data_IF_367647879324
#
_entry.id   IF_367647879324
#
_cell.length_a   1.000
_cell.length_b   1.000
_cell.length_c   1.000
_cell.angle_alpha   90.00
_cell.angle_beta   90.00
_cell.angle_gamma   90.00
#
_symmetry.space_group_name_H-M   'P 1'
#
loop_
_entity.id
_entity.type
_entity.pdbx_description
1 polymer ?
#
# COMPACT_ATOMS: atom_id res chain seq x y z
N UNK A 1 -4.59 13.30 -5.56
CA UNK A 1 -5.57 12.06 -5.53
C UNK A 1 -7.04 13.03 -4.47
N UNK A 2 -7.07 14.28 -3.81
CA UNK A 2 -7.80 15.03 -3.82
C UNK A 2 -7.71 14.84 -1.79
N UNK A 3 -7.08 14.35 -1.35
CA UNK A 3 -7.01 13.90 -0.19
C UNK A 3 -7.07 15.88 0.54
N UNK A 4 -7.92 16.07 1.74
CA UNK A 4 -7.76 16.75 2.40
C UNK A 4 -6.44 16.94 3.05
N UNK A 5 -5.17 17.53 3.53
CA UNK A 5 -4.40 17.67 3.93
C UNK A 5 -3.78 18.95 4.73
N UNK A 6 -4.09 19.04 6.29
CA UNK A 6 -3.38 20.44 6.28
C UNK A 6 -2.18 20.53 7.34
N UNK A 7 -0.93 21.05 7.42
CA UNK A 7 0.08 20.76 7.83
C UNK A 7 0.57 22.29 8.78
N UNK A 8 0.84 21.70 10.42
CA UNK A 8 1.28 22.97 11.35
C UNK A 8 2.82 22.69 11.57
N UNK A 9 3.34 23.81 11.41
CA UNK A 9 4.69 23.91 11.92
C UNK A 9 4.88 23.87 13.49
N UNK A 10 5.45 23.47 14.20
CA UNK A 10 5.24 23.88 15.90
C UNK A 10 6.78 24.36 16.36
N UNK A 11 7.94 23.96 15.96
CA UNK A 11 9.50 23.98 16.19
C UNK A 11 10.06 24.08 14.85
N UNK A 12 11.60 24.71 14.47
CA UNK A 12 12.56 24.22 14.02
C UNK A 12 13.40 24.32 14.74
N UNK A 13 14.21 23.31 14.52
CA UNK A 13 15.59 22.46 15.59
C UNK A 13 16.72 22.25 14.72
N UNK A 14 17.69 22.84 15.00
CA UNK A 14 18.75 21.97 13.99
C UNK A 14 18.73 21.75 12.76
N UNK A 15 17.39 22.66 12.16
CA UNK A 15 17.30 22.43 10.56
C UNK A 15 16.42 21.68 10.22
N UNK A 16 16.03 20.63 11.23
CA UNK A 16 14.22 20.27 10.90
C UNK A 16 13.17 20.77 11.22
N UNK A 17 12.18 20.46 10.68
CA UNK A 17 10.85 21.42 11.22
C UNK A 17 9.84 19.74 11.65
N UNK A 18 9.69 19.82 13.02
CA UNK A 18 8.47 19.37 13.51
C UNK A 18 7.40 20.06 13.58
N UNK A 19 6.24 19.36 13.09
CA UNK A 19 4.84 19.26 13.41
C UNK A 19 3.44 18.72 13.14
N UNK A 20 2.67 19.04 12.65
CA UNK A 20 1.63 18.07 13.46
C UNK A 20 0.94 18.18 11.38
N UNK A 21 0.66 16.76 11.17
CA UNK A 21 -0.21 16.89 9.79
C UNK A 21 -1.74 16.05 10.18
N UNK A 22 -2.87 16.76 9.70
CA UNK A 22 -4.02 16.48 9.68
C UNK A 22 -4.43 15.93 8.47
N UNK A 23 -5.09 14.96 8.67
CA UNK A 23 -5.75 13.87 7.26
C UNK A 23 -7.05 13.76 7.10
N UNK A 24 -7.94 14.52 6.28
CA UNK A 24 -9.20 14.44 6.47
C UNK A 24 -9.26 12.92 5.78
N UNK A 25 -10.58 12.16 5.81
CA UNK A 25 -10.42 11.31 4.61
C UNK A 25 -11.67 11.57 3.91
N UNK A 26 -11.65 11.38 2.60
CA UNK A 26 -12.69 11.34 1.38
C UNK A 26 -12.75 10.77 0.55
N UNK A 27 -13.48 10.93 -0.65
CA UNK A 27 -13.16 10.07 -1.72
C UNK A 27 -11.95 10.34 -2.64
N UNK A 28 -11.13 9.34 -2.41
CA UNK A 28 -10.01 9.48 -3.68
C UNK A 28 -10.50 9.45 -5.39
N UNK A 29 -9.76 10.50 -6.20
CA UNK A 29 -9.66 10.42 -7.37
C UNK A 29 -8.60 9.91 -8.40
N UNK A 30 -8.44 9.36 -9.26
CA UNK A 30 -7.45 8.49 -10.05
C UNK A 30 -6.74 10.13 -10.56
N UNK A 31 -5.23 10.10 -10.69
CA UNK A 31 -4.57 11.17 -11.24
C UNK A 31 -3.23 10.52 -11.98
N UNK A 32 -2.44 11.37 -12.82
CA UNK A 32 -1.08 10.66 -13.40
C UNK A 32 -0.22 11.56 -12.14
N UNK A 33 0.84 10.39 -12.48
CA UNK A 33 2.55 10.54 -11.36
C UNK A 33 3.24 10.18 -12.36
N UNK A 34 4.18 11.29 -12.66
CA UNK A 34 5.05 10.58 -13.66
C UNK A 34 6.07 11.56 -13.43
N UNK A 35 7.41 11.93 -14.26
CA UNK A 35 8.44 12.86 -14.08
C UNK A 35 9.19 13.28 -12.84
N UNK A 36 8.86 14.81 -12.81
CA UNK A 36 10.50 15.04 -11.77
C UNK A 36 9.88 15.13 -10.08
N UNK A 37 8.51 14.19 -9.38
CA UNK A 37 8.02 13.89 -8.68
C UNK A 37 8.56 12.49 -8.20
N UNK A 38 8.73 11.19 -9.24
CA UNK A 38 8.77 10.08 -8.80
C UNK A 38 10.09 10.15 -8.28
N UNK A 39 10.96 10.53 -8.12
CA UNK A 39 12.38 10.27 -7.23
C UNK A 39 12.17 10.08 -5.73
N UNK A 40 11.25 11.74 -5.78
CA UNK A 40 10.84 11.69 -4.31
C UNK A 40 9.64 11.13 -3.65
N UNK A 41 8.69 10.63 -4.77
CA UNK A 41 8.11 9.37 -3.64
C UNK A 41 7.73 7.90 -4.08
N UNK A 42 8.93 7.47 -4.94
CA UNK A 42 9.17 6.02 -5.49
C UNK A 42 9.06 4.82 -4.45
N UNK A 43 9.53 5.29 -3.33
CA UNK A 43 9.51 3.90 -2.25
C UNK A 43 8.17 4.23 -2.01
N UNK A 44 7.35 5.17 -2.13
CA UNK A 44 5.47 5.58 -1.38
C UNK A 44 4.80 5.02 -2.65
N UNK A 45 5.57 4.04 -4.08
CA UNK A 45 4.03 4.25 -5.00
C UNK A 45 3.82 2.82 -4.50
N UNK A 46 3.93 1.70 -4.11
CA UNK A 46 3.02 0.71 -3.58
C UNK A 46 2.44 1.30 -3.02
N UNK A 47 2.32 2.14 -2.26
CA UNK A 47 0.80 2.05 -1.08
C UNK A 47 0.26 2.98 -1.90
N UNK A 48 1.13 4.05 -2.71
CA UNK A 48 0.08 4.94 -3.94
C UNK A 48 -1.06 4.30 -4.96
N UNK A 49 -0.01 3.04 -5.49
CA UNK A 49 -0.90 1.91 -6.46
C UNK A 49 -2.36 1.69 -5.54
N UNK A 50 -2.50 1.09 -4.04
CA UNK A 50 -3.27 0.40 -3.20
C UNK A 50 -4.56 1.76 -3.34
N UNK A 51 -3.62 3.13 -3.12
CA UNK A 51 -4.65 3.90 -2.97
C UNK A 51 -5.67 4.30 -3.94
N UNK A 52 -4.50 4.13 -5.20
CA UNK A 52 -5.34 4.22 -6.86
C UNK A 52 -6.41 3.07 -6.89
N UNK A 53 -5.59 1.68 -6.67
CA UNK A 53 -7.15 0.83 -6.79
C UNK A 53 -8.30 0.88 -5.75
N UNK A 54 -8.30 1.98 -5.09
CA UNK A 54 -9.78 2.36 -4.29
C UNK A 54 -10.56 3.87 -4.89
N UNK A 55 -9.39 4.22 -5.79
CA UNK A 55 -9.61 5.83 -6.05
C UNK A 55 -10.88 5.60 -6.98
N UNK A 56 -11.66 6.58 -7.46
CA UNK A 56 -12.79 6.57 -8.50
C UNK A 56 -11.89 7.06 -9.47
N UNK A 57 -12.14 6.46 -10.72
CA UNK A 57 -11.55 6.67 -11.78
C UNK A 57 -10.00 5.95 -12.43
N UNK A 58 -9.10 6.63 -12.99
CA UNK A 58 -7.81 6.01 -13.65
C UNK A 58 -7.03 6.77 -13.03
N UNK A 59 -5.70 5.59 -12.43
CA UNK A 59 -4.69 6.34 -12.54
C UNK A 59 -3.19 5.81 -13.52
N UNK A 60 -2.49 6.56 -13.67
CA UNK A 60 -1.09 6.41 -14.32
C UNK A 60 -0.01 6.55 -13.64
N UNK A 61 0.58 6.04 -13.05
CA UNK A 61 2.10 5.74 -12.77
C UNK A 61 3.01 5.81 -13.91
N UNK A 62 3.98 6.14 -14.37
CA UNK A 62 4.63 6.30 -15.09
C UNK A 62 6.37 6.85 -14.45
N UNK A 63 7.51 6.35 -15.89
CA UNK A 63 8.87 6.93 -15.24
C UNK A 63 9.02 6.65 -13.94
N UNK A 64 8.46 5.16 -13.43
CA UNK A 64 8.91 4.56 -12.35
C UNK A 64 10.23 3.31 -12.19
N UNK A 65 10.59 2.98 -13.74
CA UNK A 65 11.23 2.09 -13.95
C UNK A 65 12.39 1.52 -12.86
N UNK A 66 12.93 2.50 -12.11
CA UNK A 66 14.06 2.09 -11.15
C UNK A 66 12.87 1.15 -10.07
N UNK A 67 11.85 0.94 -9.88
CA UNK A 67 11.35 0.62 -8.93
C UNK A 67 11.22 -1.13 -9.27
N UNK A 68 11.92 -1.63 -10.44
CA UNK A 68 12.19 -2.80 -11.14
C UNK A 68 13.24 -3.75 -10.59
N UNK A 69 14.16 -2.63 -10.11
CA UNK A 69 15.32 -3.09 -9.55
C UNK A 69 15.93 -2.86 -7.90
N UNK A 70 14.52 -2.79 -7.20
CA UNK A 70 14.66 -2.31 -5.72
C UNK A 70 14.94 -3.69 -5.25
N UNK A 71 14.61 -4.24 -3.81
CA UNK A 71 14.55 -5.27 -3.26
C UNK A 71 13.69 -6.05 -4.10
N UNK A 72 12.68 -6.23 -4.44
CA UNK A 72 11.53 -7.06 -5.67
C UNK A 72 11.50 -5.82 -6.40
N UNK A 73 11.53 -6.80 -8.06
CA UNK A 73 10.88 -5.98 -8.80
C UNK A 73 8.84 -5.13 -8.77
N UNK A 74 9.24 -4.31 -7.86
CA UNK A 74 8.12 -3.64 -7.07
C UNK A 74 6.83 -3.68 -7.81
N UNK A 75 7.01 -3.17 -9.33
CA UNK A 75 5.67 -3.13 -10.29
C UNK A 75 5.47 -4.32 -10.70
N UNK A 76 5.82 -5.20 -10.74
CA UNK A 76 5.40 -6.61 -10.92
C UNK A 76 4.99 -7.44 -9.63
N UNK A 77 5.29 -7.07 -8.25
CA UNK A 77 4.86 -7.55 -7.34
C UNK A 77 3.46 -6.67 -7.16
N UNK A 78 3.42 -5.47 -7.15
CA UNK A 78 2.15 -4.54 -6.94
C UNK A 78 1.28 -5.12 -7.66
N UNK A 79 1.45 -5.32 -9.22
CA UNK A 79 0.65 -5.76 -9.99
C UNK A 79 -0.11 -7.22 -10.17
N UNK A 80 0.84 -8.35 -9.65
CA UNK A 80 0.52 -9.35 -8.95
C UNK A 80 -0.52 -8.85 -8.01
N UNK A 81 0.05 -8.54 -6.96
CA UNK A 81 -1.10 -8.83 -5.66
C UNK A 81 -2.78 -7.88 -5.92
N UNK A 82 -2.51 -7.09 -6.47
CA UNK A 82 -3.57 -6.17 -6.94
C UNK A 82 -4.44 -7.08 -7.62
N UNK A 83 -3.66 -8.00 -8.64
CA UNK A 83 -4.74 -8.35 -9.53
C UNK A 83 -5.28 -9.69 -8.89
N UNK A 84 -4.52 -10.76 -7.76
CA UNK A 84 -5.20 -11.13 -6.78
C UNK A 84 -6.27 -11.06 -5.51
N UNK A 85 -6.12 -9.42 -5.75
CA UNK A 85 -7.57 -8.66 -4.95
C UNK A 85 -8.43 -8.21 -6.23
N UNK A 86 -8.45 -8.49 -7.22
CA UNK A 86 -9.39 -7.80 -8.16
C UNK A 86 -9.38 -7.16 -8.82
N UNK A 87 -8.32 -6.34 -8.56
CA UNK A 87 -8.02 -4.71 -9.09
C UNK A 87 -7.99 -5.03 -10.82
N UNK A 88 -8.70 -4.20 -11.90
CA UNK A 88 -8.16 -3.68 -12.85
C UNK A 88 -7.29 -2.96 -13.45
N UNK A 89 -5.77 -3.45 -13.85
CA UNK A 89 -5.15 -2.67 -13.93
C UNK A 89 -4.08 -3.30 -15.02
N UNK A 90 -3.51 -2.53 -15.74
CA UNK A 90 -1.77 -3.03 -16.84
C UNK A 90 -1.00 -2.67 -16.17
N UNK A 91 0.33 -3.86 -16.23
CA UNK A 91 1.37 -3.14 -16.25
C UNK A 91 2.44 -2.40 -17.37
N UNK A 92 2.91 -2.01 -17.10
CA UNK A 92 3.65 -1.26 -17.96
C UNK A 92 5.30 -1.32 -17.85
N UNK A 93 6.18 -1.03 -18.80
CA UNK A 93 7.87 -1.24 -18.43
C UNK A 93 8.03 -0.34 -17.52
N UNK A 94 7.30 0.81 -17.17
CA UNK A 94 8.14 1.90 -16.25
C UNK A 94 6.56 2.08 -15.12
N UNK A 95 5.84 1.23 -14.99
CA UNK A 95 5.18 1.87 -14.06
C UNK A 95 3.54 1.04 -14.50
N UNK A 96 2.41 1.47 -14.37
CA UNK A 96 1.29 0.71 -14.10
C UNK A 96 -0.01 1.85 -14.67
N UNK A 97 -0.94 1.88 -14.95
CA UNK A 97 -2.22 2.12 -15.56
C UNK A 97 -3.57 1.31 -14.50
N UNK A 98 -3.83 1.94 -13.36
CA UNK A 98 -5.01 1.54 -12.51
C UNK A 98 -6.19 2.24 -12.74
N UNK A 99 -7.36 1.30 -12.71
CA UNK A 99 -8.53 1.65 -12.86
C UNK A 99 -9.23 1.07 -11.69
N UNK A 100 -9.39 2.36 -10.97
CA UNK A 100 -9.83 2.08 -9.46
C UNK A 100 -11.01 2.43 -9.65
N UNK A 101 -12.31 2.33 -7.98
CA UNK A 101 -13.46 2.53 -8.02
C UNK A 101 -14.29 0.61 -8.07
N UNK A 102 -13.05 -0.15 -8.00
CA UNK A 102 -13.46 -1.47 -7.59
C UNK A 102 -13.80 -2.38 -5.75
N UNK A 103 -14.45 -2.83 -5.67
CA UNK A 103 -14.21 -3.59 -4.32
C UNK A 103 -12.93 -4.69 -4.42
N UNK A 104 -11.73 -4.71 -3.85
CA UNK A 104 -11.15 -5.11 -3.28
C UNK A 104 -11.47 -6.36 -2.57
N UNK A 105 -11.08 -7.70 -3.23
CA UNK A 105 -11.15 -9.12 -2.55
C UNK A 105 -10.11 -9.86 -1.79
N UNK A 106 -10.10 -9.94 -0.54
CA UNK A 106 -9.37 -10.58 -0.23
C UNK A 106 -8.57 -11.92 -0.26
N UNK A 107 -7.29 -11.98 -0.54
CA UNK A 107 -6.17 -12.66 -1.09
C UNK A 107 -5.28 -13.55 -0.51
N UNK A 108 -4.58 -14.59 -0.68
CA UNK A 108 -3.25 -14.95 -0.32
C UNK A 108 -2.19 -14.18 -1.37
N UNK A 109 -1.81 -13.50 -0.59
CA UNK A 109 -0.94 -12.15 -1.25
C UNK A 109 0.90 -12.66 -0.67
N UNK A 110 1.97 -12.17 -1.57
CA UNK A 110 2.76 -12.43 -1.59
C UNK A 110 4.17 -10.92 -1.40
N UNK A 111 4.76 -11.30 -0.12
CA UNK A 111 5.03 -9.82 0.12
C UNK A 111 6.68 -9.22 -0.89
N UNK A 112 6.94 -10.72 -2.01
CA UNK A 112 8.55 -10.71 -2.53
C UNK A 112 9.85 -10.58 -1.32
N UNK A 113 9.78 -10.85 0.06
CA UNK A 113 11.00 -10.40 0.90
C UNK A 113 10.73 -9.03 0.95
N UNK A 114 9.89 -8.16 0.14
CA UNK A 114 9.85 -6.47 0.76
C UNK A 114 9.01 -6.13 1.59
N UNK A 115 9.37 -5.21 2.21
CA UNK A 115 8.64 -5.13 3.40
C UNK A 115 7.66 -3.64 2.75
N UNK A 116 8.09 -3.20 1.70
CA UNK A 116 6.91 -2.08 1.07
C UNK A 116 5.73 -2.85 0.82
N UNK A 117 5.89 -3.57 0.24
CA UNK A 117 4.99 -4.87 -0.62
C UNK A 117 3.85 -5.06 0.81
N UNK A 118 4.50 -5.74 1.61
CA UNK A 118 4.24 -6.50 2.79
C UNK A 118 2.89 -5.33 3.86
N UNK A 119 3.93 -4.06 3.55
CA UNK A 119 3.69 -3.29 4.19
C UNK A 119 1.55 -2.72 3.54
N UNK A 120 2.40 -2.12 2.29
CA UNK A 120 1.10 -1.57 1.18
C UNK A 120 -0.38 -2.67 1.56
N UNK A 121 0.37 -3.69 1.07
CA UNK A 121 -1.05 -4.63 0.94
C UNK A 121 -1.94 -5.02 2.43
N UNK A 122 -0.77 -5.04 3.45
CA UNK A 122 -1.51 -5.07 4.75
C UNK A 122 -2.53 -4.29 4.97
N UNK A 123 -2.38 -2.58 4.52
CA UNK A 123 -3.37 -1.59 4.04
C UNK A 123 -4.10 -2.11 3.70
N UNK A 124 -3.95 -2.77 1.87
CA UNK A 124 -4.89 -3.04 1.43
C UNK A 124 -6.08 -3.96 1.70
N UNK A 125 -5.54 -5.25 2.16
CA UNK A 125 -6.52 -6.31 3.23
C UNK A 125 -7.29 -5.55 4.20
N UNK A 126 -6.90 -3.87 4.93
CA UNK A 126 -8.02 -3.52 5.78
C UNK A 126 -9.38 -3.14 4.67
N UNK A 127 -9.22 -2.58 3.73
CA UNK A 127 -10.09 -2.34 2.91
C UNK A 127 -11.30 -3.01 2.10
N UNK A 128 -10.66 -4.46 1.57
CA UNK A 128 -10.81 -5.53 1.21
C UNK A 128 -11.90 -6.14 1.94
N UNK A 129 -12.82 -7.20 1.12
CA UNK A 129 -13.79 -7.56 1.94
C UNK A 129 -13.32 -9.49 1.33
N UNK A 130 -13.55 -10.05 2.60
CA UNK A 130 -13.03 -11.02 3.21
C UNK A 130 -11.63 -11.45 3.59
N UNK A 131 -11.46 -12.31 4.25
CA UNK A 131 -9.60 -12.59 4.88
C UNK A 131 -8.37 -12.22 3.71
N UNK A 132 -7.00 -11.49 4.05
CA UNK A 132 -6.10 -11.21 3.56
C UNK A 132 -5.54 -11.65 4.67
N UNK A 133 -4.42 -12.69 3.30
CA UNK A 133 -3.26 -13.23 3.88
C UNK A 133 -2.14 -12.91 3.43
N UNK A 134 -0.50 -12.31 4.05
CA UNK A 134 0.26 -12.15 3.79
C UNK A 134 1.54 -13.19 3.75
N UNK A 135 2.23 -14.13 3.16
CA UNK A 135 3.40 -14.28 2.83
C UNK A 135 4.59 -14.06 2.72
N UNK A 136 5.56 -14.14 3.69
CA UNK A 136 6.91 -14.22 3.56
C UNK A 136 7.07 -12.55 4.36
N UNK A 137 6.54 -12.30 5.00
CA UNK A 137 6.26 -10.52 5.71
C UNK A 137 7.31 -10.79 6.80
N UNK A 138 8.11 -11.40 7.29
CA UNK A 138 9.14 -11.38 7.81
C UNK A 138 10.21 -10.02 7.86
N UNK A 139 10.31 -9.78 6.71
CA UNK A 139 10.96 -8.56 6.41
C UNK A 139 10.62 -7.06 6.97
N UNK A 140 9.08 -7.02 6.78
CA UNK A 140 8.17 -5.88 7.70
C UNK A 140 9.34 -5.61 8.97
N UNK A 141 9.23 -7.06 9.91
CA UNK A 141 10.16 -6.61 11.32
C UNK A 141 11.43 -6.11 11.26
N UNK A 142 11.83 -5.45 10.07
CA UNK A 142 13.78 -5.33 9.73
C UNK A 142 13.53 -3.76 9.92
N UNK A 143 12.52 -2.98 9.21
CA UNK A 143 12.21 -1.96 8.80
C UNK A 143 11.02 -0.91 9.62
N UNK A 144 9.99 -2.60 10.27
CA UNK A 144 9.17 -1.33 11.36
C UNK A 144 8.64 -2.33 12.00
N UNK A 145 9.31 -3.04 13.14
CA UNK A 145 9.08 -3.76 13.80
C UNK A 145 7.85 -4.26 14.43
N UNK A 146 6.82 -3.07 14.89
CA UNK A 146 5.44 -3.00 15.47
C UNK A 146 4.69 -2.56 14.57
N UNK A 147 4.50 -2.61 13.18
CA UNK A 147 3.81 -2.14 12.10
C UNK A 147 2.88 -3.18 12.36
N UNK A 148 2.82 -4.31 12.68
CA UNK A 148 1.47 -5.16 13.48
C UNK A 148 0.17 -4.91 14.47
N UNK A 149 1.17 -4.44 15.10
CA UNK A 149 0.56 -3.74 16.54
C UNK A 149 -0.36 -2.54 16.38
N UNK A 150 0.64 -1.76 15.56
CA UNK A 150 0.04 -0.12 15.41
C UNK A 150 -0.82 -0.28 14.45
N UNK A 151 -0.97 -0.80 13.15
CA UNK A 151 -2.39 -1.36 12.55
C UNK A 151 -3.30 -1.74 13.37
N UNK A 152 -3.04 -2.84 13.94
CA UNK A 152 -4.13 -3.57 14.51
C UNK A 152 -4.47 -2.34 15.34
N UNK A 153 -3.98 -1.96 16.04
CA UNK A 153 -4.70 -0.28 16.89
C UNK A 153 -5.19 0.41 16.24
N UNK A 154 -5.05 0.87 15.05
CA UNK A 154 -5.48 1.79 14.49
C UNK A 154 -6.81 1.61 14.11
N UNK A 155 -6.89 0.18 13.48
CA UNK A 155 -8.37 -0.55 13.03
C UNK A 155 -9.48 -0.76 13.70
N UNK A 156 -8.71 -1.06 15.43
CA UNK A 156 -9.48 -1.66 16.64
C UNK A 156 -10.01 -0.35 17.10
N UNK A 157 -9.25 0.82 17.31
CA UNK A 157 -9.42 2.11 17.82
C UNK A 157 -10.85 2.70 16.84
N UNK A 158 -10.98 2.60 15.78
CA UNK A 158 -11.61 3.34 14.22
C UNK A 158 -13.19 2.45 14.32
N UNK A 159 -13.98 3.39 14.98
CA UNK A 159 -15.69 2.20 14.61
C UNK A 159 -15.62 2.35 13.01
N UNK A 160 -14.91 3.13 12.23
CA UNK A 160 -15.48 2.48 10.47
C UNK A 160 -15.02 1.30 10.18
N UNK A 161 -14.11 0.54 11.09
CA UNK A 161 -13.19 -0.55 10.41
C UNK A 161 -13.82 -1.82 11.36
N UNK A 162 -14.66 -1.83 12.14
CA UNK A 162 -14.95 -2.59 12.83
C UNK A 162 -15.78 -3.96 12.90
N UNK A 163 -16.02 -3.57 10.99
CA UNK A 163 -16.33 -4.72 10.67
C UNK A 163 -15.79 -5.52 9.67
N UNK A 164 -14.32 -4.92 9.76
CA UNK A 164 -13.65 -4.79 8.59
C UNK A 164 -12.30 -6.01 9.10
N UNK A 165 -12.03 -6.92 8.13
CA UNK A 165 -10.95 -8.14 8.60
C UNK A 165 -9.85 -7.75 8.62
N UNK A 166 -9.06 -8.09 9.84
CA UNK A 166 -7.87 -7.46 10.09
C UNK A 166 -6.49 -8.46 9.18
N UNK A 167 -5.73 -7.66 8.27
CA UNK A 167 -5.02 -9.15 7.50
C UNK A 167 -3.92 -9.84 8.35
N UNK A 168 -3.97 -10.97 7.73
CA UNK A 168 -3.21 -11.91 8.46
C UNK A 168 -1.36 -11.51 8.16
N UNK A 169 -0.77 -11.58 8.74
CA UNK A 169 0.63 -11.01 8.53
C UNK A 169 1.75 -12.65 9.11
N UNK A 170 1.94 -13.77 7.90
CA UNK A 170 2.98 -14.57 7.96
C UNK A 170 4.58 -14.53 7.75
N UNK A 171 5.51 -14.55 8.79
CA UNK A 171 6.75 -14.88 8.34
C UNK A 171 7.22 -16.26 7.08
N UNK A 172 6.22 -16.96 7.15
CA UNK A 172 6.47 -18.52 6.44
C UNK A 172 6.02 -18.24 5.55
N UNK A 173 5.75 -18.57 4.26
CA UNK A 173 4.77 -19.69 2.92
C UNK A 173 4.23 -20.69 4.48
N UNK A 174 2.68 -20.75 4.35
CA UNK A 174 2.32 -22.04 5.00
C UNK A 174 2.66 -23.07 4.42
N UNK A 175 3.20 -24.06 4.92
CA UNK A 175 3.35 -25.45 4.29
C UNK A 175 2.57 -26.07 4.01
N UNK A 176 2.07 -26.64 2.31
CA UNK A 176 1.01 -26.84 2.13
C UNK A 176 1.31 -28.62 2.89
N UNK A 177 0.37 -28.50 3.60
CA UNK A 177 0.24 -29.49 4.62
C UNK A 177 -1.26 -30.37 3.93
N UNK A 178 -0.90 -30.77 2.46
CA UNK A 178 -1.76 -32.19 2.02
C UNK A 178 -0.74 -32.83 1.16
N UNK A 179 -0.78 -33.76 2.69
CA UNK A 179 -0.74 -35.38 2.27
C UNK A 179 -1.38 -36.13 2.50
#
# INVERSE_FOLDING_TARGET
MGAYVSESVETNSGGEETGNVSIKGGKLKGIEIGGDIVPNIIDEIPIIAVAAALADGKTIIKDAGELRVKESDRISAVAENLRKMGADLQETSDGMIINGGHELQGAELESFGDHRIAMAFAVAGIFASGQTIITNAGCVAISYPNFEEHLIKLVSENRRFSDRSIPVITSFPESNSNK
#
